data_IF_499170660678
#
_entry.id   IF_499170660678
#
_cell.length_a   1.000
_cell.length_b   1.000
_cell.length_c   1.000
_cell.angle_alpha   90.00
_cell.angle_beta   90.00
_cell.angle_gamma   90.00
#
_symmetry.space_group_name_H-M   'P 1'
#
loop_
_entity.id
_entity.type
_entity.pdbx_description
1 polymer ?
#
# COMPACT_ATOMS: atom_id res chain seq x y z
N UNK A 1 -16.06 7.44 38.54
CA UNK A 1 -15.38 7.09 37.16
C UNK A 1 -14.06 7.82 36.94
N UNK A 2 -12.94 6.72 37.71
CA UNK A 2 -12.12 7.68 37.60
C UNK A 2 -10.77 5.91 37.95
N UNK A 3 -11.43 5.29 37.69
CA UNK A 3 -10.11 4.28 37.84
C UNK A 3 -10.01 2.99 36.18
N UNK A 4 -11.04 2.92 36.09
CA UNK A 4 -11.38 1.96 34.50
C UNK A 4 -10.74 2.64 33.67
N UNK A 5 -10.51 3.83 33.49
CA UNK A 5 -10.03 4.69 32.48
C UNK A 5 -8.89 4.68 32.50
N UNK A 6 -8.09 4.94 33.49
CA UNK A 6 -6.71 4.86 33.72
C UNK A 6 -6.09 3.60 33.46
N UNK A 7 -6.94 2.39 33.28
CA UNK A 7 -5.89 1.11 33.37
C UNK A 7 -5.74 1.23 31.76
N UNK A 8 -6.88 1.31 31.09
CA UNK A 8 -7.16 1.15 29.63
C UNK A 8 -6.21 1.97 28.81
N UNK A 9 -6.01 3.07 29.57
CA UNK A 9 -5.17 4.02 28.72
C UNK A 9 -3.95 4.03 29.26
N UNK A 10 -3.55 3.28 30.16
CA UNK A 10 -2.00 2.63 29.86
C UNK A 10 -1.82 1.29 29.43
N UNK A 11 -2.71 0.41 29.25
CA UNK A 11 -2.80 -0.34 28.50
C UNK A 11 -1.96 -0.40 26.88
N UNK A 12 -2.59 0.89 26.48
CA UNK A 12 -2.45 1.41 25.20
C UNK A 12 -1.14 1.79 25.05
N UNK A 13 -0.84 2.63 25.54
CA UNK A 13 0.62 3.39 25.37
C UNK A 13 2.13 2.70 26.08
N UNK A 14 1.53 1.38 27.02
CA UNK A 14 2.34 0.91 27.05
C UNK A 14 3.07 -0.70 26.06
N UNK A 15 1.82 -0.56 24.80
CA UNK A 15 2.17 -1.36 23.76
C UNK A 15 3.32 -0.72 22.71
N UNK A 16 3.49 0.39 22.45
CA UNK A 16 4.49 0.86 21.32
C UNK A 16 6.12 1.18 21.69
N UNK A 17 5.97 1.10 23.23
CA UNK A 17 7.74 1.42 23.38
C UNK A 17 8.28 0.33 23.17
N UNK A 18 8.55 0.17 21.49
CA UNK A 18 9.61 -1.05 20.86
C UNK A 18 10.87 -0.66 22.07
N UNK A 19 11.24 -1.27 22.68
CA UNK A 19 12.44 -1.32 23.74
C UNK A 19 13.61 -1.96 22.52
N UNK A 20 14.45 -0.62 22.39
CA UNK A 20 15.24 -1.18 21.29
C UNK A 20 16.46 -1.98 21.82
N UNK A 21 16.19 -3.11 21.90
CA UNK A 21 17.40 -4.07 21.96
C UNK A 21 18.17 -4.17 21.11
N UNK A 22 19.55 -4.35 21.36
CA UNK A 22 20.28 -4.43 20.11
C UNK A 22 19.82 -5.56 18.94
N UNK A 23 19.63 -6.49 19.11
CA UNK A 23 19.22 -7.46 18.19
C UNK A 23 17.98 -6.05 16.85
N UNK A 24 17.17 -5.33 17.57
CA UNK A 24 15.99 -4.80 17.11
C UNK A 24 16.55 -3.47 15.97
N UNK A 25 17.68 -2.95 16.58
CA UNK A 25 18.49 -1.80 16.33
C UNK A 25 18.76 -2.61 15.49
N UNK A 26 19.92 -4.07 15.05
CA UNK A 26 20.71 -4.49 13.91
C UNK A 26 19.16 -4.54 12.72
N UNK A 27 18.03 -5.01 13.22
CA UNK A 27 16.91 -5.42 11.99
C UNK A 27 16.91 -4.29 11.37
N UNK A 28 16.85 -3.24 11.67
CA UNK A 28 16.32 -1.92 11.37
C UNK A 28 17.72 -1.01 10.61
N UNK A 29 18.52 -1.30 10.97
CA UNK A 29 19.61 -0.81 10.14
C UNK A 29 20.24 -1.95 8.75
N UNK A 30 20.03 -3.20 9.44
CA UNK A 30 19.90 -3.63 7.80
C UNK A 30 19.04 -3.42 7.05
N UNK A 31 17.61 -3.76 7.22
CA UNK A 31 16.58 -3.14 6.77
C UNK A 31 16.65 -1.91 5.63
N UNK A 32 17.33 -1.21 6.71
CA UNK A 32 17.76 0.23 5.76
C UNK A 32 18.74 0.68 4.90
N UNK A 33 20.55 -0.43 5.24
CA UNK A 33 20.85 -0.17 4.09
C UNK A 33 20.11 -1.49 2.75
N UNK A 34 19.56 -2.12 3.05
CA UNK A 34 18.94 -3.09 2.20
C UNK A 34 18.09 -1.99 1.43
N UNK A 35 16.82 -1.50 1.71
CA UNK A 35 16.29 -0.15 1.29
C UNK A 35 16.83 0.57 0.16
N UNK A 36 17.93 1.04 0.49
CA UNK A 36 19.18 2.18 0.48
C UNK A 36 19.80 1.31 -0.78
N UNK A 37 20.32 0.28 -1.08
CA UNK A 37 20.69 -0.55 -1.82
C UNK A 37 19.83 -0.95 -3.35
N UNK A 38 18.51 -1.32 -2.64
CA UNK A 38 17.26 -1.26 -3.79
C UNK A 38 17.18 -0.37 -4.63
N UNK A 39 16.85 0.63 -3.81
CA UNK A 39 16.82 2.57 -4.48
C UNK A 39 17.91 2.65 -5.21
N UNK A 40 19.34 2.10 -5.04
CA UNK A 40 20.68 2.66 -5.57
C UNK A 40 20.30 1.83 -7.00
N UNK A 41 19.84 0.91 -7.07
CA UNK A 41 19.71 -0.50 -8.22
C UNK A 41 18.98 -0.08 -9.05
N UNK A 42 17.59 0.79 -8.49
CA UNK A 42 16.73 0.47 -9.01
C UNK A 42 16.89 2.18 -9.92
N UNK A 43 17.35 2.98 -9.23
CA UNK A 43 17.63 4.35 -10.08
C UNK A 43 18.67 3.76 -10.89
N UNK A 44 20.11 3.54 -10.79
CA UNK A 44 20.57 2.96 -11.44
C UNK A 44 20.05 2.28 -12.89
N UNK A 45 19.40 1.00 -12.68
CA UNK A 45 18.72 0.20 -14.10
C UNK A 45 17.84 1.54 -14.90
N UNK A 46 17.63 2.72 -14.25
CA UNK A 46 16.48 3.58 -14.78
C UNK A 46 17.76 4.64 -15.40
N UNK A 47 18.81 5.16 -14.90
CA UNK A 47 19.64 5.91 -15.48
C UNK A 47 20.47 5.44 -16.38
N UNK A 48 20.72 3.96 -16.47
CA UNK A 48 21.34 3.16 -17.93
C UNK A 48 20.32 2.73 -18.97
N UNK A 49 19.09 2.91 -18.60
CA UNK A 49 17.96 2.78 -19.93
C UNK A 49 17.67 1.03 -19.71
N UNK A 50 18.04 0.34 -19.09
CA UNK A 50 17.38 -0.72 -18.61
C UNK A 50 16.37 -1.04 -18.15
N UNK A 51 15.45 0.03 -18.30
CA UNK A 51 14.02 -0.71 -18.02
C UNK A 51 13.14 -0.31 -19.52
N UNK A 52 12.00 -0.06 -19.07
CA UNK A 52 10.74 -0.37 -20.09
C UNK A 52 10.91 1.16 -21.00
N UNK A 53 10.35 2.11 -19.54
CA UNK A 53 9.71 3.46 -19.98
C UNK A 53 11.47 4.12 -20.18
N UNK A 54 12.32 3.83 -19.66
CA UNK A 54 13.50 4.59 -19.86
C UNK A 54 14.06 4.16 -21.12
N UNK A 55 13.91 2.95 -21.72
CA UNK A 55 14.96 2.78 -22.85
C UNK A 55 13.74 3.53 -24.32
N UNK A 56 12.63 3.72 -24.29
CA UNK A 56 11.89 3.93 -25.02
C UNK A 56 11.58 5.81 -24.77
N UNK A 57 11.73 6.28 -23.59
CA UNK A 57 11.44 7.67 -23.59
C UNK A 57 12.46 8.54 -22.92
N UNK A 58 12.69 8.53 -22.11
CA UNK A 58 13.83 9.14 -20.89
C UNK A 58 13.62 8.13 -19.40
N UNK A 59 15.02 8.72 -18.88
CA UNK A 59 15.29 8.28 -17.34
C UNK A 59 14.69 8.92 -16.58
N UNK A 60 14.16 10.05 -17.08
CA UNK A 60 13.98 11.41 -15.89
C UNK A 60 12.41 11.25 -15.60
N UNK A 61 11.63 10.82 -17.09
CA UNK A 61 10.27 10.73 -17.17
C UNK A 61 9.57 9.30 -16.77
N UNK A 62 10.68 7.89 -16.58
CA UNK A 62 10.46 6.97 -15.86
C UNK A 62 10.66 7.06 -14.48
N UNK A 63 11.83 7.90 -13.90
CA UNK A 63 11.98 8.25 -12.66
C UNK A 63 10.51 9.02 -11.98
N UNK A 64 10.15 9.87 -12.79
CA UNK A 64 8.73 10.44 -12.23
C UNK A 64 7.70 9.62 -12.26
N UNK A 65 7.35 9.22 -13.49
CA UNK A 65 6.49 8.65 -13.67
C UNK A 65 6.69 7.20 -12.43
N UNK A 66 7.12 6.60 -11.88
CA UNK A 66 7.91 5.84 -10.84
C UNK A 66 7.37 6.46 -9.75
N UNK A 67 8.08 7.66 -9.26
CA UNK A 67 7.65 8.53 -8.39
C UNK A 67 6.26 8.83 -7.83
N UNK A 68 5.70 8.95 -8.89
CA UNK A 68 4.06 9.55 -8.76
C UNK A 68 3.43 7.98 -8.20
N UNK A 69 3.69 6.92 -8.80
CA UNK A 69 3.26 5.68 -8.93
C UNK A 69 3.37 5.11 -7.60
N UNK A 70 4.53 5.30 -7.03
CA UNK A 70 4.90 4.75 -5.58
C UNK A 70 3.90 5.65 -4.55
N UNK A 71 3.84 7.07 -4.77
CA UNK A 71 3.38 7.66 -3.57
C UNK A 71 1.83 7.27 -4.06
N UNK A 72 0.89 7.41 -5.31
CA UNK A 72 0.02 6.55 -5.60
C UNK A 72 -0.39 5.51 -4.68
N UNK A 73 0.62 4.25 -5.05
CA UNK A 73 0.56 3.21 -4.41
C UNK A 73 0.26 2.75 -2.79
N UNK A 74 1.37 4.25 -2.00
CA UNK A 74 1.23 4.27 -0.64
C UNK A 74 0.00 4.74 -0.14
N UNK A 75 -0.61 5.82 -1.35
CA UNK A 75 -1.75 5.73 -0.34
C UNK A 75 -3.04 5.01 -0.23
N UNK A 76 -3.20 4.62 -1.85
CA UNK A 76 -3.80 3.02 -2.06
C UNK A 76 -3.53 2.34 -0.74
N UNK A 77 -2.77 2.00 -0.52
CA UNK A 77 -2.38 0.50 0.55
C UNK A 77 -2.63 1.31 1.96
N UNK A 78 -2.07 2.53 2.18
CA UNK A 78 -2.44 3.22 3.67
C UNK A 78 -4.03 3.52 4.04
N UNK A 79 -4.46 3.53 3.18
CA UNK A 79 -6.05 3.90 3.47
C UNK A 79 -6.77 2.91 3.30
N UNK A 80 -6.64 1.60 3.19
CA UNK A 80 -7.11 0.17 3.03
C UNK A 80 -7.21 -0.03 4.43
N UNK A 81 -5.81 0.39 5.32
CA UNK A 81 -5.54 -0.01 6.64
C UNK A 81 -5.84 0.78 7.50
N UNK A 82 -6.68 2.03 7.31
CA UNK A 82 -7.48 3.07 7.61
C UNK A 82 -8.97 2.70 7.84
N UNK A 83 -9.70 2.29 6.59
CA UNK A 83 -10.60 2.08 6.08
C UNK A 83 -11.43 0.80 6.95
N UNK A 84 -10.54 -0.28 6.85
CA UNK A 84 -11.05 -1.71 7.68
C UNK A 84 -10.55 -1.69 8.99
N UNK A 85 -10.05 -0.70 9.58
CA UNK A 85 -9.56 -0.65 11.33
C UNK A 85 -10.53 0.68 12.17
N UNK A 86 -10.96 1.50 11.08
CA UNK A 86 -11.77 2.46 11.34
C UNK A 86 -13.51 2.32 11.86
N UNK A 87 -13.80 1.21 11.07
CA UNK A 87 -15.52 0.59 11.67
C UNK A 87 -15.65 0.80 13.32
N UNK A 88 -14.77 0.25 14.33
CA UNK A 88 -15.30 -0.11 15.61
C UNK A 88 -15.11 1.68 16.52
N UNK A 89 -14.63 2.56 15.61
CA UNK A 89 -14.63 4.31 15.99
C UNK A 89 -15.78 4.99 15.63
N UNK A 90 -16.39 5.54 17.02
CA UNK A 90 -17.70 6.21 16.59
C UNK A 90 -17.39 7.91 15.67
N UNK A 91 -17.78 7.54 14.30
CA UNK A 91 -18.16 8.85 13.74
C UNK A 91 -17.91 10.37 14.00
N UNK A 92 -19.00 10.01 15.27
CA UNK A 92 -19.20 11.74 15.70
C UNK A 92 -17.32 11.81 16.41
N UNK A 93 -16.95 11.54 16.80
CA UNK A 93 -15.74 11.56 17.46
C UNK A 93 -14.48 12.41 16.27
N UNK A 94 -14.81 12.39 15.62
CA UNK A 94 -14.00 13.40 14.11
C UNK A 94 -14.41 13.63 13.29
N UNK A 95 -15.90 13.92 13.09
CA UNK A 95 -16.95 14.90 12.62
C UNK A 95 -16.08 15.94 11.66
N UNK A 96 -16.29 16.81 13.24
CA UNK A 96 -15.75 18.16 13.37
C UNK A 96 -14.17 18.63 13.10
N UNK A 97 -13.38 17.45 13.57
CA UNK A 97 -11.67 17.60 13.53
C UNK A 97 -11.42 17.40 12.45
N UNK A 98 -11.67 16.41 11.88
CA UNK A 98 -11.28 15.62 10.81
C UNK A 98 -12.54 15.25 9.52
N UNK A 99 -13.14 16.08 9.00
CA UNK A 99 -14.42 16.43 8.06
C UNK A 99 -14.08 15.65 6.79
N UNK A 100 -12.73 15.56 6.19
CA UNK A 100 -12.68 14.40 4.99
C UNK A 100 -12.62 13.32 5.64
N UNK A 101 -11.95 12.71 6.51
CA UNK A 101 -12.14 10.88 7.49
C UNK A 101 -13.67 10.97 7.19
N UNK A 102 -14.29 12.12 7.58
CA UNK A 102 -16.19 11.66 7.63
C UNK A 102 -16.58 11.55 6.85
N UNK A 103 -16.11 12.22 5.93
CA UNK A 103 -16.55 12.04 4.09
C UNK A 103 -16.63 10.71 3.82
N UNK A 104 -15.02 10.08 3.62
CA UNK A 104 -14.69 9.20 3.41
C UNK A 104 -15.09 8.04 3.56
N UNK A 105 -15.53 7.92 5.25
CA UNK A 105 -16.06 6.79 5.95
C UNK A 105 -17.32 6.79 5.82
N UNK A 106 -18.19 7.81 5.80
CA UNK A 106 -19.31 7.80 5.38
C UNK A 106 -19.96 7.26 3.67
N UNK A 107 -19.22 7.28 3.02
CA UNK A 107 -19.34 7.10 1.85
C UNK A 107 -18.24 5.00 1.79
N UNK A 108 -17.60 5.06 2.73
CA UNK A 108 -16.99 3.44 2.34
C UNK A 108 -17.71 2.91 3.11
N UNK A 109 -18.66 3.27 4.00
CA UNK A 109 -19.36 2.48 5.49
C UNK A 109 -20.68 2.50 4.80
N UNK A 110 -21.24 3.02 3.74
CA UNK A 110 -22.66 2.88 3.30
C UNK A 110 -23.02 2.06 2.22
N UNK A 111 -23.84 1.03 2.83
CA UNK A 111 -23.78 0.08 2.32
C UNK A 111 -23.14 -1.01 2.42
N UNK A 112 -22.84 -1.97 1.35
CA UNK A 112 -21.61 -2.85 1.25
C UNK A 112 -20.41 -2.19 0.25
N UNK A 113 -20.43 -0.83 0.23
CA UNK A 113 -19.51 -0.32 -0.09
C UNK A 113 -17.95 -0.51 0.29
N UNK A 114 -18.02 -0.65 1.64
CA UNK A 114 -16.18 -0.70 2.03
C UNK A 114 -15.86 -2.24 1.17
N UNK A 115 -17.02 -3.06 0.94
CA UNK A 115 -16.55 -4.65 0.03
C UNK A 115 -16.42 -4.31 -1.31
N UNK A 116 -16.77 -3.20 -2.39
CA UNK A 116 -16.88 -2.86 -3.34
C UNK A 116 -15.33 -2.11 -3.62
N UNK A 117 -15.62 -1.04 -2.79
CA UNK A 117 -13.90 -0.33 -2.68
C UNK A 117 -12.86 -1.37 -2.33
N UNK A 118 -12.93 -2.27 -1.57
CA UNK A 118 -11.52 -3.54 -1.09
C UNK A 118 -11.60 -4.38 -2.87
N UNK A 119 -12.73 -4.55 -3.06
CA UNK A 119 -12.42 -5.07 -4.76
C UNK A 119 -11.75 -3.80 -5.88
N UNK A 120 -12.47 -2.81 -5.80
CA UNK A 120 -12.25 -1.86 -6.68
C UNK A 120 -10.56 -1.16 -6.54
N UNK A 121 -10.01 -1.51 -5.59
CA UNK A 121 -8.66 -0.60 -4.81
C UNK A 121 -7.76 -1.83 -5.33
N UNK A 122 -7.95 -3.39 -5.23
CA UNK A 122 -7.40 -4.29 -5.70
C UNK A 122 -6.66 -4.32 -7.05
N UNK A 123 -7.69 -4.28 -7.60
CA UNK A 123 -7.00 -3.88 -9.70
C UNK A 123 -6.63 -2.66 -9.61
N UNK A 124 -6.59 -1.68 -8.83
CA UNK A 124 -5.75 -0.35 -8.88
C UNK A 124 -4.28 -0.82 -8.34
N UNK A 125 -4.12 -1.10 -7.09
CA UNK A 125 -2.80 -2.10 -6.74
C UNK A 125 -2.17 -2.16 -7.39
N UNK A 126 -2.72 -3.59 -8.90
CA UNK A 126 -2.18 -4.18 -9.41
C UNK A 126 -1.41 -3.68 -10.92
N UNK A 127 -2.61 -2.23 -11.54
CA UNK A 127 -2.33 -1.39 -12.40
C UNK A 127 -1.00 -0.81 -11.68
N UNK A 128 -0.80 -0.09 -10.29
CA UNK A 128 0.26 0.64 -10.42
C UNK A 128 1.35 -0.14 -9.58
N UNK A 129 1.30 -0.93 -9.50
CA UNK A 129 2.68 -2.22 -9.18
C UNK A 129 3.17 -2.51 -10.59
N UNK A 130 2.17 -2.65 -11.97
CA UNK A 130 2.67 -2.81 -13.10
C UNK A 130 3.24 -1.87 -14.13
N UNK A 131 2.39 -0.34 -13.63
CA UNK A 131 3.26 0.79 -14.45
C UNK A 131 4.93 0.91 -12.89
N UNK A 132 5.26 0.36 -11.91
CA UNK A 132 5.91 0.73 -10.96
C UNK A 132 7.25 -0.50 -12.01
N UNK A 133 6.99 -1.32 -12.03
CA UNK A 133 7.33 -2.63 -13.01
C UNK A 133 7.88 -2.56 -14.05
N UNK A 134 7.24 -1.78 -15.14
CA UNK A 134 7.58 -1.08 -16.58
C UNK A 134 9.03 0.09 -16.50
N UNK A 135 8.98 0.94 -15.27
CA UNK A 135 9.83 1.79 -14.65
C UNK A 135 10.94 1.51 -14.23
N UNK A 136 10.85 0.24 -13.13
CA UNK A 136 12.33 -0.41 -12.63
C UNK A 136 12.78 -1.34 -12.73
N UNK A 137 11.60 -2.60 -13.18
CA UNK A 137 12.64 -3.36 -13.72
C UNK A 137 13.48 -4.21 -14.22
N UNK A 138 14.28 -4.66 -14.61
CA UNK A 138 15.45 -4.87 -15.68
C UNK A 138 14.51 -5.35 -16.85
N UNK A 139 15.13 -4.86 -18.34
CA UNK A 139 14.87 -5.76 -19.31
C UNK A 139 15.99 -6.45 -19.77
N UNK A 140 17.08 -6.18 -19.29
CA UNK A 140 18.25 -7.03 -19.76
C UNK A 140 18.58 -7.70 -18.42
N UNK A 141 19.06 -8.34 -17.45
CA UNK A 141 19.33 -8.82 -16.00
C UNK A 141 21.01 -9.31 -16.22
N UNK A 142 21.50 -9.38 -17.29
CA UNK A 142 22.94 -9.49 -17.53
C UNK A 142 23.30 -7.78 -17.82
N UNK A 143 23.08 -6.83 -18.05
CA UNK A 143 24.03 -5.87 -18.19
C UNK A 143 24.32 -5.67 -16.81
N UNK A 144 25.96 -4.93 -17.44
CA UNK A 144 26.44 -4.51 -15.93
C UNK A 144 25.99 -2.86 -15.73
N UNK A 145 25.03 -2.36 -14.33
CA UNK A 145 24.69 -1.56 -13.81
C UNK A 145 25.51 -0.63 -13.28
N UNK A 146 26.42 -1.13 -12.11
CA UNK A 146 26.65 -1.05 -11.58
C UNK A 146 28.20 -1.49 -10.80
N UNK A 147 28.69 -2.83 -11.36
CA UNK A 147 30.07 -3.46 -11.41
C UNK A 147 29.50 -4.41 -9.82
N UNK A 148 28.10 -4.99 -10.68
CA UNK A 148 28.20 -5.76 -9.37
C UNK A 148 28.06 -7.44 -9.27
N UNK A 149 28.71 -8.23 -8.59
CA UNK A 149 28.77 -9.47 -8.38
C UNK A 149 27.68 -10.35 -8.67
N UNK A 150 28.16 -11.42 -9.92
CA UNK A 150 27.09 -11.87 -10.39
C UNK A 150 26.00 -12.57 -9.56
N UNK A 151 26.53 -13.54 -8.22
CA UNK A 151 25.21 -13.90 -7.30
C UNK A 151 24.70 -12.11 -6.48
N UNK A 152 25.10 -11.05 -6.61
CA UNK A 152 24.36 -9.99 -6.43
C UNK A 152 23.08 -9.72 -7.50
N UNK A 153 23.78 -9.88 -9.04
CA UNK A 153 22.74 -9.60 -10.51
C UNK A 153 21.83 -10.44 -10.22
N UNK A 154 21.96 -12.05 -9.63
CA UNK A 154 21.49 -13.01 -9.84
C UNK A 154 20.15 -12.88 -8.79
N UNK A 155 20.41 -12.40 -7.54
CA UNK A 155 19.33 -12.13 -7.03
C UNK A 155 18.51 -10.94 -6.68
N UNK A 156 19.03 -10.01 -6.96
CA UNK A 156 18.45 -8.54 -7.13
C UNK A 156 17.99 -8.26 -8.20
N UNK A 157 18.55 -8.40 -9.23
CA UNK A 157 18.04 -7.64 -10.83
C UNK A 157 17.39 -9.12 -11.69
N UNK A 158 17.81 -10.89 -11.26
CA UNK A 158 17.32 -11.53 -12.43
C UNK A 158 16.00 -12.01 -11.89
N UNK A 159 16.33 -12.91 -10.45
CA UNK A 159 15.18 -12.61 -9.41
C UNK A 159 14.08 -11.52 -9.55
N UNK A 160 14.79 -10.54 -9.39
CA UNK A 160 13.73 -9.34 -9.02
C UNK A 160 13.65 -8.95 -7.72
N UNK A 161 14.23 -9.67 -6.71
CA UNK A 161 14.12 -8.84 -5.23
C UNK A 161 14.52 -7.44 -4.77
N UNK A 162 15.36 -6.73 -5.68
CA UNK A 162 15.33 -5.13 -5.92
C UNK A 162 14.18 -4.67 -5.86
N UNK A 163 13.35 -5.10 -6.54
CA UNK A 163 12.36 -4.16 -6.97
C UNK A 163 10.97 -4.53 -6.04
N UNK A 164 11.16 -5.73 -5.76
CA UNK A 164 10.28 -6.39 -4.21
C UNK A 164 10.51 -5.57 -3.13
N UNK A 165 11.71 -5.62 -2.67
CA UNK A 165 11.98 -4.55 -1.57
C UNK A 165 11.51 -3.42 -1.60
N UNK A 166 11.94 -2.59 -3.11
CA UNK A 166 11.79 -1.13 -3.07
C UNK A 166 10.24 -0.92 -2.81
N UNK A 167 9.64 -1.63 -4.02
CA UNK A 167 7.65 -1.49 -3.66
C UNK A 167 7.40 -2.00 -2.53
N UNK A 168 7.80 -2.67 -1.57
CA UNK A 168 7.10 -3.54 -0.86
C UNK A 168 7.29 -2.27 0.05
N UNK A 169 8.76 -1.81 0.85
CA UNK A 169 8.66 -0.83 1.82
C UNK A 169 8.45 0.51 1.44
N UNK A 170 8.66 1.32 0.67
CA UNK A 170 8.53 2.21 -0.13
C UNK A 170 7.07 2.57 -0.27
N UNK A 171 6.51 1.76 -1.15
CA UNK A 171 5.16 1.66 -1.42
C UNK A 171 4.18 1.15 -1.01
N UNK A 172 4.39 0.60 -0.01
CA UNK A 172 3.03 -0.63 0.88
C UNK A 172 2.92 -0.46 2.63
N UNK A 173 4.53 -1.45 3.21
CA UNK A 173 4.16 -1.17 4.32
C UNK A 173 4.49 -0.11 5.33
N UNK A 174 5.25 1.16 4.64
CA UNK A 174 5.33 2.04 5.76
C UNK A 174 4.40 2.69 5.84
N UNK A 175 2.95 2.78 4.96
CA UNK A 175 1.93 3.23 4.79
C UNK A 175 1.23 2.62 5.94
N UNK A 176 0.60 1.45 5.52
CA UNK A 176 -0.06 0.46 6.09
C UNK A 176 0.70 0.44 7.14
N UNK A 177 1.97 0.49 8.37
CA UNK A 177 1.73 0.78 9.45
C UNK A 177 1.75 2.27 9.81
N UNK A 178 2.19 2.84 9.13
CA UNK A 178 1.43 4.61 9.61
C UNK A 178 0.01 4.94 9.97
N UNK A 179 -0.59 4.36 8.69
CA UNK A 179 -1.91 4.19 8.86
C UNK A 179 -2.80 3.49 9.71
N UNK A 180 -2.24 2.60 10.32
CA UNK A 180 -2.86 1.40 11.38
C UNK A 180 -2.58 2.31 12.66
N UNK A 181 -1.97 3.16 13.13
CA UNK A 181 -1.82 3.95 14.24
C UNK A 181 -2.27 5.41 13.82
N UNK A 182 -2.51 6.16 13.07
CA UNK A 182 -3.25 7.23 12.61
C UNK A 182 -4.31 7.30 11.78
N UNK A 183 -4.69 6.37 12.01
CA UNK A 183 -6.40 6.23 10.64
C UNK A 183 -6.80 7.44 10.14
N UNK A 184 -6.83 8.07 11.10
CA UNK A 184 -8.13 9.42 11.08
C UNK A 184 -7.52 10.28 10.25
N UNK A 185 -5.95 10.60 10.94
CA UNK A 185 -5.13 11.23 10.08
C UNK A 185 -4.77 11.45 8.50
N UNK A 186 -4.70 9.94 8.49
CA UNK A 186 -3.85 9.22 7.65
C UNK A 186 -5.21 9.56 6.32
N UNK A 187 -6.46 9.35 6.48
CA UNK A 187 -7.44 9.69 5.45
C UNK A 187 -8.05 10.79 5.69
N UNK A 188 -7.24 12.03 6.45
CA UNK A 188 -7.99 13.25 6.65
C UNK A 188 -7.46 13.92 5.27
N UNK A 189 -7.14 13.68 3.95
CA UNK A 189 -6.85 14.19 2.43
C UNK A 189 -7.27 14.39 1.70
N UNK A 190 -7.56 15.20 0.87
CA UNK A 190 -8.49 15.15 -0.54
C UNK A 190 -7.67 14.02 -1.06
N UNK A 191 -6.15 13.72 -1.43
CA UNK A 191 -5.71 12.60 -2.17
C UNK A 191 -6.49 10.62 -2.14
N UNK A 192 -6.71 11.16 -0.61
CA UNK A 192 -7.52 9.54 -0.07
C UNK A 192 -8.66 9.62 -0.39
N UNK A 193 -9.34 10.46 -0.67
CA UNK A 193 -11.17 10.83 -1.24
C UNK A 193 -10.57 10.55 -3.02
N UNK A 194 -10.08 11.15 -3.70
CA UNK A 194 -9.73 10.91 -4.92
C UNK A 194 -9.64 9.61 -5.11
N UNK A 195 -8.71 8.77 -3.94
CA UNK A 195 -8.76 7.27 -4.42
C UNK A 195 -9.48 6.44 -3.96
N UNK A 196 -10.41 7.09 -3.08
CA UNK A 196 -11.54 6.24 -2.46
C UNK A 196 -12.57 6.26 -4.10
N UNK A 197 -13.21 7.27 -4.97
CA UNK A 197 -13.90 7.60 -6.04
C UNK A 197 -13.45 7.11 -6.89
N UNK A 198 -12.01 7.12 -7.52
CA UNK A 198 -11.46 6.30 -8.55
C UNK A 198 -11.68 4.67 -8.48
N UNK A 199 -11.81 3.85 -7.30
CA UNK A 199 -11.81 2.74 -6.39
C UNK A 199 -13.06 2.70 -7.01
N UNK A 200 -14.12 3.49 -6.39
CA UNK A 200 -15.58 2.84 -6.69
C UNK A 200 -15.72 3.11 -8.00
N UNK A 201 -15.08 4.47 -9.01
CA UNK A 201 -15.27 4.28 -10.06
C UNK A 201 -14.79 2.83 -11.36
N UNK A 202 -13.63 2.26 -10.19
CA UNK A 202 -13.22 0.74 -11.44
C UNK A 202 -14.14 0.01 -11.18
N UNK A 203 -14.25 -0.32 -9.53
CA UNK A 203 -15.63 -1.34 -9.56
C UNK A 203 -17.15 -1.48 -10.20
N UNK A 204 -17.08 -0.04 -10.31
CA UNK A 204 -18.53 0.15 -11.13
C UNK A 204 -18.20 0.04 -12.53
N UNK A 205 -16.65 -0.14 -13.05
CA UNK A 205 -16.51 -0.87 -14.15
C UNK A 205 -17.27 -2.17 -14.70
N UNK A 206 -17.15 -2.59 -13.61
CA UNK A 206 -18.19 -4.09 -13.65
C UNK A 206 -16.76 -5.50 -14.03
N UNK A 207 -15.11 -4.94 -14.29
CA UNK A 207 -14.14 -5.71 -15.06
C UNK A 207 -13.74 -7.14 -13.49
N UNK A 208 -14.44 -6.47 -12.38
CA UNK A 208 -13.92 -7.24 -11.13
C UNK A 208 -15.18 -8.01 -10.89
N UNK A 209 -16.39 -8.39 -11.44
CA UNK A 209 -17.47 -8.55 -11.09
C UNK A 209 -17.52 -10.21 -11.23
N UNK A 210 -16.92 -10.70 -11.82
CA UNK A 210 -16.32 -12.35 -11.92
C UNK A 210 -16.20 -12.63 -10.11
N UNK A 211 -15.64 -12.02 -9.53
CA UNK A 211 -14.86 -12.07 -7.74
C UNK A 211 -16.32 -12.16 -7.16
N UNK A 212 -17.29 -11.66 -7.31
CA UNK A 212 -18.54 -11.95 -6.71
C UNK A 212 -19.10 -13.33 -7.00
N UNK A 213 -19.12 -13.62 -8.27
CA UNK A 213 -19.85 -14.94 -8.18
C UNK A 213 -19.40 -16.19 -7.64
N UNK A 214 -17.76 -15.78 -7.76
CA UNK A 214 -16.62 -16.90 -6.89
C UNK A 214 -17.28 -16.88 -5.12
N UNK A 215 -17.20 -15.40 -5.10
CA UNK A 215 -17.46 -14.91 -3.53
C UNK A 215 -19.14 -16.03 -3.30
N UNK A 216 -19.92 -15.94 -3.77
CA UNK A 216 -21.53 -16.63 -3.86
C UNK A 216 -20.97 -17.93 -4.22
N UNK A 217 -20.35 -18.60 -4.90
CA UNK A 217 -19.82 -20.04 -4.83
C UNK A 217 -19.50 -20.66 -3.63
N UNK A 218 -18.33 -19.86 -3.13
CA UNK A 218 -17.49 -20.03 -1.64
C UNK A 218 -18.77 -20.09 -0.62
N UNK A 219 -19.73 -19.06 -0.77
CA UNK A 219 -20.67 -18.93 0.57
C UNK A 219 -21.60 -20.24 0.55
N UNK A 220 -21.88 -20.63 -0.65
CA UNK A 220 -22.98 -21.51 -1.18
C UNK A 220 -22.30 -22.98 -0.48
N UNK A 221 -21.05 -23.26 -0.50
CA UNK A 221 -20.15 -24.39 -0.48
C UNK A 221 -19.85 -24.30 1.01
N UNK A 222 -19.81 -23.38 1.68
CA UNK A 222 -19.34 -23.16 3.03
C UNK A 222 -20.64 -23.05 3.73
N UNK A 223 -21.89 -22.89 3.17
CA UNK A 223 -22.89 -22.59 4.11
C UNK A 223 -23.22 -21.51 5.12
N UNK A 224 -23.06 -20.32 4.96
CA UNK A 224 -22.72 -19.12 5.40
C UNK A 224 -23.02 -18.30 4.13
N UNK A 225 -24.59 -17.90 4.25
CA UNK A 225 -24.75 -16.91 3.00
C UNK A 225 -24.43 -15.81 3.31
N UNK A 226 -23.94 -14.88 2.42
CA UNK A 226 -23.46 -13.50 2.34
C UNK A 226 -24.32 -12.65 2.72
N UNK A 227 -24.36 -12.17 3.64
CA UNK A 227 -26.03 -10.93 3.97
C UNK A 227 -25.77 -9.95 3.10
N UNK A 228 -26.11 -9.51 2.29
CA UNK A 228 -25.66 -8.14 1.52
C UNK A 228 -26.39 -7.38 1.75
N UNK A 229 -26.35 -6.10 2.54
CA UNK A 229 -27.15 -4.47 2.48
C UNK A 229 -27.30 -4.17 1.42
N UNK A 230 -26.77 -4.39 0.03
CA UNK A 230 -27.52 -3.70 -1.21
C UNK A 230 -28.56 -2.40 -1.20
#
# INVERSE_FOLDING_TARGET
MTEVDTSKQTSHDDAHDVKITPFVAFKYVASLVLLCFSITIVVALIFTGNTRVSSETNPWVALIVMTLAVVWLSMIEGQQASLVGLPPIDPDLYKDTHPITYKNAALAFKGDNLDRYLMGRQFMVLLVVFVINQCGNPLDPTVDVLGLPDGVKLVFLDIGLGMIIFTCILGQLTTQVNSSHCMIDFINNYFALFTLYTAMAVEFSGVMHSSYLIQNILSMVSGKPIQSNE
#
